data_IF_565635986029
#
_entry.id   IF_565635986029
#
_cell.length_a   1.000
_cell.length_b   1.000
_cell.length_c   1.000
_cell.angle_alpha   90.00
_cell.angle_beta   90.00
_cell.angle_gamma   90.00
#
_symmetry.space_group_name_H-M   'P 1'
#
loop_
_entity.id
_entity.type
_entity.pdbx_description
1 polymer ?
#
# COMPACT_ATOMS: atom_id res chain seq x y z
N UNK A 1 -5.21 -3.55 -23.40
CA UNK A 1 -5.47 -2.11 -22.88
C UNK A 1 -6.79 -1.78 -24.19
N UNK A 2 -6.20 -1.94 -25.24
CA UNK A 2 -7.27 -0.73 -26.26
C UNK A 2 -8.80 -1.54 -25.99
N UNK A 3 -8.98 -3.17 -26.04
CA UNK A 3 -9.66 -3.88 -26.08
C UNK A 3 -11.02 -3.45 -24.30
N UNK A 4 -10.18 -3.11 -23.54
CA UNK A 4 -10.69 -3.02 -22.00
C UNK A 4 -10.68 -1.54 -21.74
N UNK A 5 -10.68 -0.57 -22.86
CA UNK A 5 -11.19 1.02 -23.02
C UNK A 5 -10.93 1.41 -24.19
N UNK A 6 -12.01 0.40 -24.51
CA UNK A 6 -12.88 0.41 -26.00
C UNK A 6 -14.26 1.57 -25.57
N UNK A 7 -14.81 2.21 -26.07
CA UNK A 7 -15.78 2.85 -26.38
C UNK A 7 -15.84 3.86 -24.78
N UNK A 8 -14.81 3.99 -24.01
CA UNK A 8 -14.73 4.84 -23.56
C UNK A 8 -15.22 6.01 -23.50
N UNK A 9 -15.91 6.98 -22.54
CA UNK A 9 -16.28 8.53 -22.98
C UNK A 9 -15.37 9.24 -23.26
N UNK A 10 -14.32 9.26 -23.03
CA UNK A 10 -12.84 10.10 -23.24
C UNK A 10 -12.11 10.21 -24.22
N UNK A 11 -12.26 10.91 -24.95
CA UNK A 11 -11.43 11.23 -26.20
C UNK A 11 -9.94 10.67 -26.16
N UNK A 12 -8.84 11.35 -24.86
CA UNK A 12 -7.68 11.04 -24.56
C UNK A 12 -7.47 9.93 -24.69
N UNK A 13 -8.47 9.09 -24.34
CA UNK A 13 -8.43 6.99 -23.64
C UNK A 13 -7.63 7.11 -25.18
N UNK A 14 -8.29 7.74 -26.33
CA UNK A 14 -7.60 7.14 -27.79
C UNK A 14 -6.11 7.49 -28.28
N UNK A 15 -6.02 8.83 -28.04
CA UNK A 15 -4.35 9.33 -28.01
C UNK A 15 -3.53 8.33 -26.91
N UNK A 16 -4.01 8.42 -25.48
CA UNK A 16 -3.33 7.55 -24.68
C UNK A 16 -2.87 6.57 -25.09
N UNK A 17 -3.31 5.76 -25.47
CA UNK A 17 -3.23 4.34 -26.13
C UNK A 17 -2.71 4.44 -27.39
N UNK A 18 -2.75 5.22 -28.36
CA UNK A 18 -1.73 5.35 -29.50
C UNK A 18 0.02 5.89 -28.80
N UNK A 19 0.11 6.57 -27.50
CA UNK A 19 1.06 7.00 -27.80
C UNK A 19 1.52 5.62 -26.78
N UNK A 20 1.13 4.75 -26.39
CA UNK A 20 1.68 3.72 -25.38
C UNK A 20 2.56 2.75 -26.30
N UNK A 21 2.06 2.71 -27.56
CA UNK A 21 3.11 2.01 -28.70
C UNK A 21 4.26 2.32 -28.99
N UNK A 22 4.75 3.62 -28.62
CA UNK A 22 5.91 3.99 -28.77
C UNK A 22 6.39 4.34 -27.28
N UNK A 23 5.58 3.89 -26.38
CA UNK A 23 6.17 3.96 -24.90
C UNK A 23 7.13 2.73 -24.55
N UNK A 24 8.59 2.80 -24.54
CA UNK A 24 9.43 2.73 -23.81
C UNK A 24 9.78 2.35 -22.42
N UNK A 25 9.14 2.24 -21.70
CA UNK A 25 9.00 2.41 -20.30
C UNK A 25 7.73 2.35 -19.60
N UNK A 26 6.53 1.49 -20.46
CA UNK A 26 5.40 0.87 -19.96
C UNK A 26 5.50 -0.35 -18.72
N UNK A 27 5.03 0.25 -17.33
CA UNK A 27 4.78 -0.69 -16.06
C UNK A 27 3.00 -0.88 -16.29
N UNK A 28 2.81 -2.16 -16.00
CA UNK A 28 1.73 -2.90 -16.10
C UNK A 28 1.89 -4.11 -14.91
N UNK A 29 0.81 -4.08 -14.05
CA UNK A 29 0.79 -5.42 -13.23
C UNK A 29 -0.30 -5.37 -12.41
N UNK A 30 -0.90 -6.46 -12.09
CA UNK A 30 -1.93 -6.68 -10.95
C UNK A 30 -1.77 -6.00 -9.95
N UNK A 31 -2.60 -5.21 -8.87
CA UNK A 31 -2.84 -4.75 -7.95
C UNK A 31 -3.20 -6.01 -7.01
N UNK A 32 -2.10 -6.68 -6.26
CA UNK A 32 -2.05 -7.37 -5.59
C UNK A 32 -1.20 -7.36 -3.87
N UNK A 33 -1.66 -8.08 -3.02
CA UNK A 33 -1.28 -8.16 -1.71
C UNK A 33 -0.46 -9.16 -1.24
N UNK A 34 0.45 -9.60 -0.63
CA UNK A 34 1.18 -10.30 0.07
C UNK A 34 0.90 -10.97 1.37
N UNK A 35 0.04 -11.87 1.71
CA UNK A 35 -0.18 -12.15 2.98
C UNK A 35 0.22 -14.14 3.50
N UNK A 36 0.97 -13.97 4.12
CA UNK A 36 1.31 -15.17 4.79
C UNK A 36 1.69 -15.06 6.16
N UNK A 37 1.04 -16.40 6.68
CA UNK A 37 1.18 -17.09 8.06
C UNK A 37 2.82 -17.14 8.78
N UNK A 38 3.82 -16.72 8.23
CA UNK A 38 5.24 -16.65 9.21
C UNK A 38 5.81 -15.42 7.61
N UNK A 39 6.49 -14.64 7.89
CA UNK A 39 7.57 -14.14 7.27
C UNK A 39 9.44 -14.91 7.19
N UNK A 40 9.00 -15.62 7.68
CA UNK A 40 10.79 -16.63 8.33
C UNK A 40 10.38 -17.93 8.30
N UNK A 41 11.46 -18.66 7.77
CA UNK A 41 11.98 -19.76 7.79
C UNK A 41 13.40 -20.66 7.93
N UNK A 42 13.38 -21.17 8.95
CA UNK A 42 14.76 -21.60 9.30
C UNK A 42 15.91 -20.01 9.39
N UNK A 43 16.68 -20.03 8.59
CA UNK A 43 17.49 -18.69 8.41
C UNK A 43 17.36 -17.83 7.49
N UNK A 44 16.42 -17.81 6.58
CA UNK A 44 15.76 -17.06 5.66
C UNK A 44 14.35 -15.92 6.08
N UNK A 45 14.62 -14.80 6.13
CA UNK A 45 13.47 -13.79 6.31
C UNK A 45 12.89 -13.00 5.13
N UNK A 46 11.73 -12.92 4.88
CA UNK A 46 11.87 -11.58 3.69
C UNK A 46 11.47 -10.71 4.39
N UNK A 47 11.72 -9.34 3.69
CA UNK A 47 11.46 -8.29 3.90
C UNK A 47 10.51 -7.24 3.01
N UNK A 48 10.22 -6.04 3.16
CA UNK A 48 9.17 -5.46 1.90
C UNK A 48 7.76 -6.29 1.20
N UNK A 49 7.87 -5.99 0.04
CA UNK A 49 7.30 -6.58 -1.02
C UNK A 49 6.77 -7.97 -1.01
N UNK A 50 8.07 -8.35 -0.90
CA UNK A 50 8.00 -9.76 -0.71
C UNK A 50 7.46 -10.87 0.55
N UNK A 51 7.34 -10.11 1.51
CA UNK A 51 6.85 -10.05 3.09
C UNK A 51 5.50 -9.89 3.07
N UNK A 52 4.93 -8.43 2.68
CA UNK A 52 3.53 -8.13 3.25
C UNK A 52 3.44 -7.09 2.43
N UNK A 53 3.09 -7.06 1.02
CA UNK A 53 3.02 -5.89 -0.15
C UNK A 53 1.59 -5.33 0.34
N UNK A 54 1.44 -3.99 0.44
CA UNK A 54 0.28 -3.48 1.31
C UNK A 54 -0.91 -3.24 -0.34
N UNK A 55 -0.35 -3.56 -1.22
CA UNK A 55 -1.42 -3.01 -2.68
C UNK A 55 -0.98 -1.60 -2.79
N UNK A 56 -0.63 -1.44 -3.99
CA UNK A 56 -0.12 0.01 -4.65
C UNK A 56 -1.10 1.43 -4.25
N UNK A 57 -1.94 1.04 -3.36
CA UNK A 57 -3.00 2.53 -3.39
C UNK A 57 -2.83 3.58 -2.26
N UNK A 58 -1.98 2.64 -1.26
CA UNK A 58 -0.87 3.41 -0.35
C UNK A 58 -0.10 4.76 -0.56
N UNK A 59 0.77 3.88 -1.65
CA UNK A 59 1.81 4.77 -1.99
C UNK A 59 2.74 4.38 -0.94
N UNK A 60 2.95 3.86 0.17
CA UNK A 60 3.53 3.60 1.37
C UNK A 60 4.92 2.40 1.02
N UNK A 61 4.80 1.55 0.13
CA UNK A 61 5.59 0.11 -0.18
C UNK A 61 7.11 0.54 0.41
N UNK A 62 7.62 1.71 -0.25
CA UNK A 62 8.75 1.61 0.22
C UNK A 62 9.10 2.03 1.59
N UNK A 63 8.19 3.18 1.91
CA UNK A 63 8.48 3.45 3.23
C UNK A 63 8.45 2.04 4.46
N UNK A 64 7.45 1.10 4.01
CA UNK A 64 6.99 -0.20 4.50
C UNK A 64 8.52 -0.95 4.47
N UNK A 65 9.10 -1.05 3.84
CA UNK A 65 10.21 -1.57 3.12
C UNK A 65 11.61 -1.11 3.81
N UNK A 66 11.37 0.28 4.29
CA UNK A 66 12.80 0.55 5.13
C UNK A 66 12.48 0.52 6.72
N UNK A 67 11.16 0.28 6.87
CA UNK A 67 10.97 0.20 8.02
C UNK A 67 10.95 -0.51 8.72
N UNK A 68 10.25 -1.57 7.80
CA UNK A 68 11.04 -2.86 7.96
C UNK A 68 12.30 -3.69 8.07
N UNK A 69 13.31 -3.33 7.41
CA UNK A 69 14.50 -3.31 7.28
C UNK A 69 15.18 -3.28 8.45
N UNK A 70 14.54 -1.66 9.11
CA UNK A 70 15.37 -1.08 10.36
C UNK A 70 15.06 -1.86 11.82
N UNK A 71 13.28 -2.48 11.71
CA UNK A 71 13.08 -2.93 12.45
C UNK A 71 14.27 -4.66 12.81
N UNK A 72 14.05 -5.50 11.54
CA UNK A 72 14.48 -6.31 11.32
C UNK A 72 16.29 -6.16 11.69
N UNK A 73 16.87 -5.33 11.56
CA UNK A 73 18.47 -5.21 11.85
C UNK A 73 18.64 -5.38 13.35
N UNK A 74 17.74 -4.12 13.97
CA UNK A 74 17.82 -3.67 15.17
C UNK A 74 17.40 -5.39 16.39
N UNK A 75 16.38 -5.98 15.93
CA UNK A 75 15.86 -7.06 16.30
C UNK A 75 17.33 -8.19 16.49
N UNK A 76 17.72 -8.13 15.24
CA UNK A 76 18.99 -9.12 15.45
C UNK A 76 20.06 -8.36 15.97
N UNK A 77 20.53 -7.04 15.98
CA UNK A 77 21.18 -6.39 17.52
C UNK A 77 21.20 -7.15 18.26
N UNK A 78 19.49 -6.70 18.89
CA UNK A 78 19.20 -7.07 20.19
C UNK A 78 19.15 -8.43 20.90
N UNK A 79 19.13 -9.29 19.78
CA UNK A 79 19.26 -10.87 19.81
C UNK A 79 20.82 -11.48 20.09
N UNK A 80 21.21 -10.26 20.15
CA UNK A 80 22.77 -10.46 19.59
C UNK A 80 23.65 -11.41 18.59
N UNK A 81 22.36 -11.41 17.51
CA UNK A 81 22.23 -12.57 16.38
C UNK A 81 21.91 -13.58 16.34
N UNK A 82 21.08 -13.70 16.93
CA UNK A 82 19.84 -15.23 17.66
C UNK A 82 18.90 -14.59 16.06
N UNK A 83 18.69 -15.41 14.87
CA UNK A 83 17.84 -15.09 14.42
C UNK A 83 16.38 -15.85 14.81
N UNK A 84 16.04 -16.50 15.53
CA UNK A 84 15.01 -17.35 16.01
C UNK A 84 14.03 -16.04 17.10
N UNK A 85 15.14 -15.52 17.64
CA UNK A 85 14.23 -14.97 18.40
C UNK A 85 14.34 -13.13 17.54
N UNK A 86 15.41 -12.93 16.82
CA UNK A 86 15.20 -11.87 15.86
C UNK A 86 13.92 -11.31 15.28
N UNK A 87 13.71 -12.68 14.49
CA UNK A 87 12.54 -12.96 12.97
C UNK A 87 11.56 -12.59 13.52
N UNK A 88 11.13 -13.53 15.00
CA UNK A 88 10.07 -13.67 15.93
C UNK A 88 9.75 -11.91 16.49
N UNK A 89 10.66 -11.01 16.80
CA UNK A 89 10.49 -9.58 17.72
C UNK A 89 9.98 -8.78 16.16
N UNK A 90 10.84 -9.09 14.90
CA UNK A 90 10.62 -8.13 14.25
C UNK A 90 9.15 -8.84 13.13
N UNK A 91 8.79 -9.75 13.56
CA UNK A 91 7.23 -10.03 13.11
C UNK A 91 6.56 -9.64 13.60
N UNK A 92 6.60 -9.61 15.22
CA UNK A 92 6.07 -9.62 16.18
C UNK A 92 5.30 -7.92 16.27
N UNK A 93 6.34 -7.10 16.06
CA UNK A 93 6.28 -5.85 16.08
C UNK A 93 5.55 -5.13 15.00
N UNK A 94 5.62 -5.66 13.92
CA UNK A 94 5.31 -5.12 12.08
C UNK A 94 3.96 -5.86 11.94
N UNK A 95 3.48 -6.75 12.40
CA UNK A 95 2.18 -7.96 11.47
C UNK A 95 0.99 -6.95 12.02
N UNK A 96 0.97 -6.86 13.01
CA UNK A 96 -0.34 -6.28 13.09
C UNK A 96 -0.48 -4.72 12.50
N UNK A 97 0.56 -3.87 11.99
CA UNK A 97 0.39 -2.68 11.54
C UNK A 97 0.35 -2.90 10.32
N UNK A 98 0.74 -4.15 9.75
CA UNK A 98 0.59 -3.91 8.03
C UNK A 98 -0.66 -4.61 7.94
N UNK A 99 -1.26 -5.84 9.04
CA UNK A 99 -2.15 -6.33 8.16
C UNK A 99 -3.26 -5.34 8.18
N UNK A 100 -3.57 -4.27 9.30
CA UNK A 100 -4.32 -3.24 9.09
C UNK A 100 -4.38 -2.24 7.84
N UNK A 101 -3.21 -1.76 7.58
CA UNK A 101 -3.12 -1.41 6.23
C UNK A 101 -3.63 -1.92 4.90
N UNK A 102 -2.84 -2.96 5.13
CA UNK A 102 -3.78 -4.23 4.14
C UNK A 102 -5.33 -4.76 3.91
N UNK A 103 -6.30 -4.43 5.27
CA UNK A 103 -7.53 -4.20 5.57
C UNK A 103 -8.08 -2.73 4.74
N UNK A 104 -7.39 -1.76 5.22
CA UNK A 104 -7.68 -0.34 4.65
C UNK A 104 -7.71 -0.10 3.75
N UNK A 105 -6.19 -0.84 3.06
CA UNK A 105 -6.70 -0.49 1.25
C UNK A 105 -7.31 -1.31 0.60
N UNK A 106 -8.15 -2.58 1.05
CA UNK A 106 -8.89 -3.50 0.40
C UNK A 106 -10.33 -2.79 0.57
N UNK A 107 -10.53 -1.62 1.45
CA UNK A 107 -12.04 -0.95 1.92
C UNK A 107 -11.76 -0.14 0.75
N UNK A 108 -10.69 0.97 1.19
CA UNK A 108 -10.33 1.91 -0.08
C UNK A 108 -10.86 1.86 -1.33
N UNK A 109 -9.68 0.43 -2.01
CA UNK A 109 -10.68 -0.01 -3.16
C UNK A 109 -11.70 0.00 -3.99
N UNK A 110 -12.66 -0.74 -2.79
CA UNK A 110 -14.43 -0.53 -3.24
C UNK A 110 -14.58 0.83 -3.31
N UNK A 111 -14.46 1.72 -2.17
CA UNK A 111 -14.63 3.23 -2.42
C UNK A 111 -14.05 4.14 -3.91
N UNK A 112 -13.11 3.63 -4.22
CA UNK A 112 -12.28 4.59 -5.32
C UNK A 112 -12.98 3.88 -6.85
N UNK A 113 -13.50 2.80 -6.75
CA UNK A 113 -14.20 1.93 -7.83
C UNK A 113 -15.33 1.84 -7.50
N UNK A 114 -16.83 2.61 -7.35
CA UNK A 114 -18.18 2.48 -7.07
C UNK A 114 -18.52 1.52 -8.58
N UNK A 115 -18.85 0.79 -8.09
CA UNK A 115 -19.44 -0.13 -9.06
C UNK A 115 -21.19 0.24 -9.12
N UNK A 116 -21.30 1.20 -8.65
CA UNK A 116 -23.27 1.57 -8.49
C UNK A 116 -23.23 3.26 -8.84
N UNK A 117 -24.03 3.26 -9.52
CA UNK A 117 -24.89 4.66 -9.73
C UNK A 117 -25.11 5.89 -8.51
N UNK A 118 -25.29 4.96 -7.22
CA UNK A 118 -25.12 6.05 -5.93
C UNK A 118 -23.89 5.90 -5.35
N UNK A 119 -23.51 4.95 -5.52
CA UNK A 119 -21.73 5.20 -5.41
C UNK A 119 -21.07 6.46 -6.34
N UNK A 120 -21.13 6.62 -7.78
CA UNK A 120 -20.83 7.48 -8.74
C UNK A 120 -21.28 8.73 -7.93
N UNK A 121 -22.54 8.92 -7.54
CA UNK A 121 -22.93 10.17 -7.14
C UNK A 121 -22.34 10.80 -5.56
N UNK A 122 -22.36 9.67 -4.76
CA UNK A 122 -21.95 10.06 -3.30
C UNK A 122 -20.12 10.11 -3.52
N UNK A 123 -19.35 9.53 -4.42
CA UNK A 123 -17.82 10.02 -4.30
C UNK A 123 -17.97 11.63 -5.52
N UNK A 124 -18.57 11.61 -6.45
CA UNK A 124 -18.68 13.23 -7.23
C UNK A 124 -19.27 13.81 -6.37
N UNK A 125 -19.98 14.11 -5.41
CA UNK A 125 -20.28 14.85 -4.36
C UNK A 125 -19.44 14.96 -3.04
N UNK A 126 -18.65 14.13 -2.81
CA UNK A 126 -17.51 14.19 -2.18
C UNK A 126 -16.59 15.07 -2.64
N UNK A 127 -15.91 14.89 -3.90
CA UNK A 127 -15.15 15.73 -4.48
C UNK A 127 -15.10 16.96 -4.85
N UNK A 128 -16.64 17.57 -5.01
CA UNK A 128 -17.34 19.06 -5.07
C UNK A 128 -16.78 19.43 -4.03
N UNK A 129 -17.43 18.58 -2.20
CA UNK A 129 -16.91 19.08 -1.33
C UNK A 129 -15.03 19.20 -0.69
N UNK A 130 -14.76 18.70 -1.52
CA UNK A 130 -13.18 18.77 -1.44
C UNK A 130 -13.12 20.27 -2.20
N UNK A 131 -13.13 21.31 -2.87
CA UNK A 131 -13.14 22.23 -2.65
C UNK A 131 -13.61 23.01 -1.86
N UNK A 132 -13.98 22.80 -0.27
CA UNK A 132 -14.43 23.71 0.44
C UNK A 132 -13.31 23.64 1.81
N UNK A 133 -12.46 24.21 1.99
CA UNK A 133 -11.26 24.18 2.81
C UNK A 133 -11.47 23.63 4.22
N UNK A 134 -12.35 23.60 4.86
CA UNK A 134 -12.44 23.41 6.23
C UNK A 134 -13.11 21.60 6.24
N UNK A 135 -13.39 21.19 5.77
CA UNK A 135 -14.07 19.69 5.48
C UNK A 135 -12.67 19.04 4.83
N UNK A 136 -12.46 19.26 3.55
CA UNK A 136 -10.96 18.36 3.59
C UNK A 136 -9.97 17.69 4.21
N UNK A 137 -9.37 18.97 5.50
CA UNK A 137 -8.82 18.88 6.70
C UNK A 137 -9.31 17.69 7.68
N UNK A 138 -10.37 17.70 7.91
CA UNK A 138 -10.98 16.21 9.22
C UNK A 138 -11.10 15.07 8.03
N UNK A 139 -11.72 15.02 7.01
CA UNK A 139 -11.27 13.90 6.27
C UNK A 139 -10.10 13.68 6.33
N UNK A 140 -8.80 14.41 5.46
CA UNK A 140 -7.57 14.14 5.29
C UNK A 140 -7.05 13.33 6.66
N UNK A 141 -6.94 14.12 7.96
CA UNK A 141 -6.97 13.54 8.76
C UNK A 141 -7.57 12.28 9.27
N UNK A 142 -8.71 11.80 9.18
CA UNK A 142 -9.06 10.11 9.09
C UNK A 142 -8.11 9.26 8.00
N UNK A 143 -7.48 9.66 6.94
CA UNK A 143 -6.98 8.96 5.71
C UNK A 143 -5.12 8.92 6.11
N UNK A 144 -4.77 10.18 6.92
CA UNK A 144 -3.06 10.28 7.17
C UNK A 144 -2.58 9.27 8.36
N UNK A 145 -3.11 9.34 9.57
CA UNK A 145 -2.86 8.94 10.63
C UNK A 145 -3.05 7.30 11.13
N UNK A 146 -1.69 6.85 10.21
CA UNK A 146 -0.94 5.38 11.24
C UNK A 146 0.11 5.08 11.00
N UNK A 147 0.48 6.10 11.60
CA UNK A 147 2.53 6.00 11.63
C UNK A 147 3.15 4.49 12.51
N UNK A 148 3.87 4.27 12.02
CA UNK A 148 4.17 3.24 12.07
C UNK A 148 5.63 3.91 13.08
N UNK A 149 5.39 3.73 15.17
CA UNK A 149 6.63 4.42 15.74
C UNK A 149 7.53 3.08 15.57
N UNK A 150 9.11 3.65 14.95
CA UNK A 150 10.24 3.11 15.21
C UNK A 150 10.70 2.95 16.85
N UNK A 151 11.15 2.02 16.68
CA UNK A 151 11.47 0.91 18.04
C UNK A 151 13.31 1.78 18.51
N UNK A 152 13.62 2.11 19.64
CA UNK A 152 14.51 2.87 19.87
C UNK A 152 15.67 1.52 19.72
N UNK A 153 16.83 1.66 19.12
CA UNK A 153 17.50 0.20 19.23
C UNK A 153 18.85 1.15 19.45
N UNK A 154 19.55 0.20 20.49
CA UNK A 154 21.02 1.24 20.75
C UNK A 154 22.20 0.50 20.20
N UNK A 155 22.86 1.94 19.65
CA UNK A 155 23.80 1.81 18.99
C UNK A 155 24.88 0.93 19.15
#
# INVERSE_FOLDING_TARGET
MRERFAGGRWNEVAEILERLETCGDLYFDSVSQIRMPAWSKGRIVLVGDAAYCPSLLSGEGAGFALAGAYVLAGELQRASGDHVIAYRGYEGRFRDFIERKQQSAVQFATSYTPKTRLGLFVRDLVLRTTAVSPISDWLMRRFVTDQFELPDYPG
#
